data_IF_063469351376
#
_entry.id   IF_063469351376
#
_cell.length_a   1.000
_cell.length_b   1.000
_cell.length_c   1.000
_cell.angle_alpha   90.00
_cell.angle_beta   90.00
_cell.angle_gamma   90.00
#
_symmetry.space_group_name_H-M   'P 1'
#
loop_
_entity.id
_entity.type
_entity.pdbx_description
1 polymer ?
#
# COMPACT_ATOMS: atom_id res chain seq x y z
N UNK A 1 -1.02 -5.97 -26.84
CA UNK A 1 0.01 -5.90 -25.71
C UNK A 1 0.40 -4.59 -25.40
N UNK A 2 0.11 -3.58 -24.18
CA UNK A 2 -0.01 -2.47 -23.73
C UNK A 2 0.74 -1.52 -24.71
N UNK A 3 1.14 -0.35 -24.44
CA UNK A 3 1.89 0.64 -25.02
C UNK A 3 2.61 1.47 -23.90
N UNK A 4 3.77 2.05 -24.31
CA UNK A 4 4.84 2.48 -23.78
C UNK A 4 5.93 3.27 -23.87
N UNK A 5 6.31 4.50 -23.59
CA UNK A 5 7.93 4.59 -23.85
C UNK A 5 8.57 4.36 -22.39
N UNK A 6 9.92 4.17 -23.19
CA UNK A 6 10.74 3.42 -22.10
C UNK A 6 11.07 2.39 -21.06
N UNK A 7 9.31 1.75 -21.30
CA UNK A 7 9.23 0.07 -20.96
C UNK A 7 8.15 -0.40 -21.91
N UNK A 8 8.83 -1.83 -21.50
CA UNK A 8 8.82 -2.88 -22.45
C UNK A 8 7.46 -3.94 -21.35
N UNK A 9 6.54 -4.67 -22.14
CA UNK A 9 5.95 -5.75 -21.50
C UNK A 9 6.58 -7.29 -21.84
N UNK A 10 7.00 -7.89 -21.03
CA UNK A 10 7.74 -8.79 -21.03
C UNK A 10 7.09 -10.18 -20.32
N UNK A 11 5.93 -10.15 -19.34
CA UNK A 11 5.04 -11.00 -18.85
C UNK A 11 3.89 -10.83 -18.53
N UNK A 12 2.67 -11.88 -18.83
CA UNK A 12 1.28 -11.45 -18.49
C UNK A 12 0.69 -12.85 -17.55
N UNK A 13 0.69 -12.40 -16.47
CA UNK A 13 -0.26 -13.43 -15.55
C UNK A 13 -1.96 -12.88 -15.07
N UNK A 14 -2.42 -14.02 -16.46
CA UNK A 14 -3.93 -13.71 -16.49
C UNK A 14 -4.61 -14.51 -14.78
N UNK A 15 -5.21 -13.74 -14.09
CA UNK A 15 -6.32 -13.98 -12.68
C UNK A 15 -6.86 -13.22 -12.13
N UNK A 16 -7.18 -13.73 -10.53
CA UNK A 16 -7.90 -12.38 -10.32
C UNK A 16 -7.12 -11.30 -9.83
N UNK A 17 -7.79 -10.00 -10.26
CA UNK A 17 -6.86 -8.99 -9.38
C UNK A 17 -6.30 -8.62 -8.15
N UNK A 18 -5.47 -7.26 -7.55
CA UNK A 18 -4.89 -7.49 -6.62
C UNK A 18 -5.01 -6.36 -5.98
N UNK A 19 -4.51 -6.21 -4.84
CA UNK A 19 -4.07 -4.81 -4.26
C UNK A 19 -3.13 -4.66 -3.24
N UNK A 20 -1.85 -5.70 -3.62
CA UNK A 20 -0.80 -5.54 -3.30
C UNK A 20 0.21 -6.65 -4.32
N UNK A 21 1.44 -6.54 -4.54
CA UNK A 21 2.43 -7.35 -5.25
C UNK A 21 3.25 -7.22 -4.31
N UNK A 22 4.23 -8.46 -3.81
CA UNK A 22 6.13 -8.43 -3.58
C UNK A 22 6.24 -9.76 -4.43
N UNK A 23 7.58 -9.64 -4.67
CA UNK A 23 8.52 -10.24 -5.09
C UNK A 23 9.52 -11.06 -4.51
N UNK A 24 9.85 -12.11 -3.92
CA UNK A 24 11.20 -12.60 -3.41
C UNK A 24 11.42 -13.69 -3.80
N UNK A 25 12.90 -13.92 -4.37
CA UNK A 25 13.83 -15.06 -4.71
C UNK A 25 12.80 -15.61 -6.03
N UNK A 26 12.30 -14.29 -6.72
CA UNK A 26 11.72 -14.99 -8.11
C UNK A 26 10.18 -15.72 -8.18
N UNK A 27 9.55 -15.34 -6.85
CA UNK A 27 8.16 -15.90 -6.35
C UNK A 27 7.50 -14.61 -5.82
N UNK A 28 6.49 -14.34 -6.64
CA UNK A 28 5.55 -13.21 -7.11
C UNK A 28 4.61 -13.91 -5.89
N UNK A 29 4.00 -13.04 -4.85
CA UNK A 29 2.98 -12.86 -3.90
C UNK A 29 2.07 -12.22 -4.03
N UNK A 30 0.49 -12.26 -4.47
CA UNK A 30 -0.69 -11.18 -4.38
C UNK A 30 -1.68 -11.26 -3.84
N UNK A 31 -1.74 -10.66 -3.06
CA UNK A 31 -3.51 -10.54 -1.94
C UNK A 31 -4.15 -9.60 -3.34
N UNK A 32 -5.38 -10.57 -2.74
CA UNK A 32 -6.19 -9.95 -4.20
C UNK A 32 -7.67 -9.45 -3.13
N UNK A 33 -8.23 -8.74 -4.06
CA UNK A 33 -9.24 -7.75 -3.61
C UNK A 33 -10.60 -8.31 -3.59
N UNK A 34 -10.91 -9.65 -3.71
CA UNK A 34 -12.36 -10.10 -3.68
C UNK A 34 -12.31 -11.61 -3.49
N UNK A 35 -12.54 -11.79 -2.64
CA UNK A 35 -13.29 -13.57 -2.05
C UNK A 35 -13.87 -13.82 -4.01
N UNK A 36 -14.04 -15.29 -3.67
CA UNK A 36 -13.10 -16.36 -3.22
C UNK A 36 -11.40 -15.82 -2.83
N UNK A 37 -11.04 -15.45 -3.56
CA UNK A 37 -9.51 -15.53 -3.69
C UNK A 37 -8.56 -14.32 -2.87
N UNK A 38 -7.83 -15.04 -1.47
CA UNK A 38 -7.13 -14.54 -1.12
C UNK A 38 -5.85 -13.72 -1.27
N UNK A 39 -4.94 -15.07 -1.51
CA UNK A 39 -3.33 -14.93 -1.73
C UNK A 39 -3.18 -15.91 -3.01
N UNK A 40 -2.79 -15.15 -4.06
CA UNK A 40 -1.64 -16.22 -5.22
C UNK A 40 -0.46 -16.48 -4.79
N UNK A 41 -0.06 -17.29 -4.89
CA UNK A 41 1.93 -17.42 -4.91
C UNK A 41 2.60 -18.19 -6.04
N UNK A 42 3.08 -17.66 -7.08
CA UNK A 42 3.73 -17.93 -8.32
C UNK A 42 4.64 -17.35 -8.75
N UNK A 43 5.68 -18.54 -9.47
CA UNK A 43 6.63 -18.63 -9.58
C UNK A 43 6.77 -17.38 -10.66
N UNK A 44 7.91 -16.39 -10.69
CA UNK A 44 7.95 -15.65 -11.83
C UNK A 44 9.57 -15.51 -12.27
N UNK A 45 10.25 -16.42 -11.86
CA UNK A 45 11.88 -16.86 -12.54
C UNK A 45 11.47 -16.65 -14.23
N UNK A 46 10.76 -17.29 -15.08
CA UNK A 46 10.23 -16.87 -16.45
C UNK A 46 9.22 -16.43 -16.42
N UNK A 47 9.18 -14.49 -16.84
CA UNK A 47 8.24 -14.12 -17.10
C UNK A 47 7.49 -14.21 -17.59
N UNK A 48 7.43 -14.86 -19.10
CA UNK A 48 6.85 -15.62 -19.90
C UNK A 48 6.13 -16.78 -19.83
N UNK A 49 6.45 -17.55 -18.75
CA UNK A 49 5.76 -18.56 -18.58
C UNK A 49 5.84 -18.96 -16.70
N UNK A 50 4.91 -17.74 -16.45
CA UNK A 50 4.59 -17.85 -14.99
C UNK A 50 3.88 -18.90 -14.46
N UNK A 51 4.23 -19.73 -13.18
CA UNK A 51 3.73 -21.11 -12.61
C UNK A 51 3.15 -20.95 -11.88
N UNK A 52 1.90 -20.92 -11.16
CA UNK A 52 0.90 -20.90 -9.94
C UNK A 52 1.89 -22.43 -9.12
N UNK A 53 2.00 -21.76 -7.62
CA UNK A 53 2.61 -22.77 -7.27
C UNK A 53 1.56 -22.92 -5.65
N UNK A 54 0.70 -21.85 -5.15
CA UNK A 54 -0.05 -21.94 -4.50
C UNK A 54 -1.30 -21.30 -4.24
N UNK A 55 -2.22 -21.51 -3.71
CA UNK A 55 -3.41 -20.61 -3.58
C UNK A 55 -4.05 -20.75 -2.04
N UNK A 56 -4.55 -19.08 -1.02
CA UNK A 56 -5.22 -18.80 0.18
C UNK A 56 -6.37 -18.52 -0.79
N UNK A 57 -8.19 -19.10 -0.30
CA UNK A 57 -9.06 -18.42 -0.09
C UNK A 57 -9.30 -17.42 1.23
N UNK A 58 -10.40 -16.60 0.31
CA UNK A 58 -10.96 -16.01 1.63
C UNK A 58 -12.72 -16.15 1.47
N UNK A 59 -12.72 -16.14 2.82
CA UNK A 59 -14.44 -16.17 2.82
C UNK A 59 -15.49 -15.05 2.23
N UNK A 60 -16.93 -15.35 1.24
CA UNK A 60 -17.70 -14.24 1.14
C UNK A 60 -17.95 -12.94 1.98
N UNK A 61 -17.70 -11.48 1.27
CA UNK A 61 -17.64 -10.79 2.44
C UNK A 61 -16.42 -9.83 2.71
N UNK A 62 -15.03 -10.87 2.38
CA UNK A 62 -14.29 -10.56 3.44
C UNK A 62 -13.10 -10.40 2.26
N UNK A 63 -11.72 -10.34 2.30
CA UNK A 63 -10.69 -9.78 1.61
C UNK A 63 -9.67 -9.98 2.26
N UNK A 64 -8.20 -10.25 1.48
CA UNK A 64 -6.62 -10.54 2.28
C UNK A 64 -6.13 -9.38 0.90
N UNK A 65 -6.23 -8.32 0.97
CA UNK A 65 -6.22 -8.12 -0.44
C UNK A 65 -4.29 -7.23 -0.16
N UNK A 66 -3.63 -7.26 0.77
CA UNK A 66 -1.96 -7.16 1.40
C UNK A 66 -1.86 -7.97 1.90
N UNK A 67 -0.35 -8.16 1.29
CA UNK A 67 0.85 -9.00 1.10
C UNK A 67 2.37 -8.86 1.59
N UNK A 68 2.96 -9.33 2.80
CA UNK A 68 4.15 -8.70 2.58
C UNK A 68 5.13 -10.40 3.13
N UNK A 69 6.05 -10.61 2.39
CA UNK A 69 6.89 -11.76 2.98
C UNK A 69 8.44 -11.41 3.20
N UNK A 70 9.09 -11.72 4.04
CA UNK A 70 10.35 -11.80 4.56
C UNK A 70 11.08 -12.95 5.34
N UNK A 71 12.17 -13.14 5.24
CA UNK A 71 12.82 -14.53 6.26
C UNK A 71 11.51 -15.69 6.28
N UNK A 72 10.92 -16.07 4.90
CA UNK A 72 10.33 -17.21 4.97
C UNK A 72 8.94 -16.93 5.64
N UNK A 73 8.43 -15.66 5.95
CA UNK A 73 7.21 -15.67 6.73
C UNK A 73 6.58 -14.91 5.71
N UNK A 74 5.25 -14.89 5.38
CA UNK A 74 4.25 -14.15 4.78
C UNK A 74 3.21 -13.42 5.79
N UNK A 75 3.17 -12.81 5.63
CA UNK A 75 1.85 -12.03 6.37
C UNK A 75 0.73 -11.13 5.12
N UNK A 76 -0.45 -11.73 6.03
CA UNK A 76 -1.66 -11.15 5.08
C UNK A 76 -2.18 -10.14 5.71
N UNK A 77 -3.40 -9.41 5.36
CA UNK A 77 -4.48 -9.09 5.99
C UNK A 77 -5.71 -9.89 5.82
N UNK A 78 -6.64 -9.96 6.89
CA UNK A 78 -7.82 -10.69 6.97
C UNK A 78 -9.07 -9.66 7.23
N UNK A 79 -9.42 -8.98 6.56
CA UNK A 79 -10.34 -7.64 6.81
C UNK A 79 -11.64 -7.90 6.16
N UNK A 80 -12.76 -7.46 6.60
CA UNK A 80 -14.16 -7.13 6.46
C UNK A 80 -14.18 -6.23 4.85
N UNK A 81 -14.61 -6.59 3.53
CA UNK A 81 -15.00 -5.84 2.55
C UNK A 81 -16.27 -5.03 2.53
N UNK A 82 -16.30 -3.64 2.56
CA UNK A 82 -17.45 -3.15 2.82
C UNK A 82 -18.21 -2.55 1.08
N UNK A 83 -17.10 -3.04 0.24
CA UNK A 83 -17.43 -2.93 -1.36
C UNK A 83 -17.83 -4.12 -1.86
N UNK A 84 -17.90 -5.23 -1.07
CA UNK A 84 -18.96 -7.27 -1.43
C UNK A 84 -20.09 -6.78 -0.22
N UNK A 85 -21.13 -6.88 -0.72
CA UNK A 85 -23.01 -7.31 0.16
C UNK A 85 -22.80 -8.43 0.17
N UNK A 86 -21.95 -9.50 0.42
CA UNK A 86 -22.48 -10.69 0.64
C UNK A 86 -21.90 -11.01 2.07
N UNK A 87 -22.81 -12.00 2.53
CA UNK A 87 -22.76 -12.32 4.28
C UNK A 87 -21.87 -12.40 5.02
N UNK A 88 -20.83 -12.09 5.50
CA UNK A 88 -19.95 -12.49 6.23
C UNK A 88 -20.22 -13.38 7.25
N UNK A 89 -19.11 -14.38 7.33
CA UNK A 89 -19.25 -15.54 8.32
C UNK A 89 -19.10 -15.00 9.61
N UNK A 90 -20.43 -15.47 10.63
CA UNK A 90 -20.30 -15.22 12.09
C UNK A 90 -19.38 -15.53 12.60
N UNK A 91 -18.36 -16.51 12.39
CA UNK A 91 -17.05 -17.09 12.92
C UNK A 91 -16.29 -15.86 12.50
N UNK A 92 -15.89 -15.13 11.51
CA UNK A 92 -15.36 -14.25 11.06
C UNK A 92 -14.56 -13.46 11.90
N UNK A 93 -13.02 -13.14 11.93
CA UNK A 93 -12.55 -12.44 12.70
C UNK A 93 -11.57 -11.66 11.73
N UNK A 94 -11.70 -10.61 11.86
CA UNK A 94 -10.23 -9.75 11.01
C UNK A 94 -8.60 -9.81 11.61
N UNK A 95 -8.17 -9.24 10.88
CA UNK A 95 -6.21 -8.98 11.84
C UNK A 95 -5.79 -9.39 10.80
N UNK A 96 -4.57 -10.60 11.31
CA UNK A 96 -3.50 -10.95 9.99
C UNK A 96 -3.40 -12.60 9.89
N UNK A 97 -3.23 -13.03 9.19
CA UNK A 97 -2.87 -14.40 9.17
C UNK A 97 -1.21 -14.43 8.42
N UNK A 98 -0.13 -15.36 9.54
CA UNK A 98 0.95 -15.50 9.48
C UNK A 98 1.34 -16.91 8.94
N UNK A 99 2.55 -16.94 8.05
CA UNK A 99 2.20 -18.01 7.37
C UNK A 99 3.70 -18.66 7.27
N UNK A 100 4.39 -19.86 7.30
CA UNK A 100 5.41 -20.43 6.56
C UNK A 100 5.82 -20.40 5.29
N UNK A 101 6.13 -19.95 4.73
CA UNK A 101 6.53 -20.01 3.28
C UNK A 101 7.73 -19.99 2.60
N UNK A 102 8.95 -20.70 3.62
CA UNK A 102 10.24 -21.50 3.24
C UNK A 102 10.24 -22.42 2.14
N UNK A 103 8.73 -22.99 1.71
CA UNK A 103 8.42 -24.01 0.75
C UNK A 103 7.19 -23.28 -0.16
N UNK A 104 7.33 -22.74 -0.78
CA UNK A 104 6.21 -21.33 -1.49
C UNK A 104 5.18 -22.46 -1.60
N UNK A 105 5.48 -23.38 -2.42
CA UNK A 105 4.27 -24.44 -2.99
C UNK A 105 3.39 -24.82 -2.12
N UNK A 106 3.64 -25.19 -0.80
CA UNK A 106 3.17 -25.53 0.23
C UNK A 106 3.30 -24.23 1.78
N UNK A 107 2.54 -23.55 1.27
CA UNK A 107 2.17 -22.40 2.42
C UNK A 107 1.35 -23.03 3.49
N UNK A 108 1.73 -22.63 4.69
CA UNK A 108 1.58 -23.54 5.87
C UNK A 108 1.29 -22.39 6.92
N UNK A 109 0.12 -22.25 6.92
CA UNK A 109 -0.30 -21.36 8.40
C UNK A 109 -0.04 -21.62 9.76
N UNK A 110 0.55 -20.40 10.40
CA UNK A 110 1.38 -20.81 11.67
C UNK A 110 0.30 -20.39 12.52
N UNK A 111 -0.48 -18.89 12.66
CA UNK A 111 -1.36 -18.26 13.15
C UNK A 111 -2.33 -17.70 12.53
N UNK A 112 -3.05 -17.01 13.20
CA UNK A 112 -4.11 -15.81 12.97
C UNK A 112 -4.29 -14.97 14.37
N UNK A 113 -3.71 -13.70 14.21
CA UNK A 113 -3.96 -12.67 14.79
C UNK A 113 -5.19 -12.02 15.22
N UNK A 114 -5.90 -11.83 15.93
CA UNK A 114 -7.37 -11.71 15.62
C UNK A 114 -7.38 -9.96 16.04
N UNK A 115 -8.41 -8.93 15.47
CA UNK A 115 -8.79 -8.17 15.88
C UNK A 115 -10.45 -7.44 15.97
N UNK A 116 -10.64 -7.08 16.89
CA UNK A 116 -12.13 -6.11 16.82
C UNK A 116 -12.28 -5.53 15.95
N UNK A 117 -13.30 -5.44 15.24
CA UNK A 117 -14.31 -4.72 14.37
C UNK A 117 -13.65 -5.12 12.54
N UNK A 118 -13.31 -4.43 11.73
CA UNK A 118 -13.11 -4.74 10.21
C UNK A 118 -12.06 -5.53 10.23
N UNK A 119 -10.91 -5.95 11.06
CA UNK A 119 -9.35 -5.86 11.09
C UNK A 119 -8.69 -5.49 10.35
N UNK A 120 -7.31 -5.60 9.63
CA UNK A 120 -6.16 -4.86 9.66
C UNK A 120 -6.10 -4.34 7.91
N UNK A 121 -5.65 -3.07 7.88
CA UNK A 121 -6.40 -2.91 6.64
C UNK A 121 -5.00 -2.72 5.45
N UNK A 122 -3.52 -2.18 6.37
CA UNK A 122 -2.30 -2.34 5.89
C UNK A 122 -1.34 -1.99 6.59
N UNK A 123 -0.25 -2.43 6.19
CA UNK A 123 0.79 -2.85 6.90
C UNK A 123 2.42 -2.79 5.66
N UNK A 124 3.56 -2.89 6.54
CA UNK A 124 4.62 -3.43 6.06
C UNK A 124 4.99 -4.03 7.28
N UNK A 125 6.30 -5.29 6.62
CA UNK A 125 6.60 -6.25 7.10
C UNK A 125 8.49 -6.23 7.10
N UNK A 126 9.17 -5.99 7.93
CA UNK A 126 10.84 -6.44 8.13
C UNK A 126 11.77 -7.48 8.04
N UNK A 127 10.81 -8.83 8.35
CA UNK A 127 11.17 -10.09 9.24
C UNK A 127 11.03 -9.94 10.56
N UNK A 128 10.81 -9.76 11.28
CA UNK A 128 10.75 -8.98 12.51
C UNK A 128 9.21 -8.42 13.14
N UNK A 129 9.21 -7.62 12.64
CA UNK A 129 7.84 -6.86 13.09
C UNK A 129 6.99 -6.31 11.82
N UNK A 130 5.15 -6.29 12.55
CA UNK A 130 4.37 -5.80 11.61
C UNK A 130 4.12 -4.28 12.10
N UNK A 131 4.49 -3.30 11.01
CA UNK A 131 3.74 -1.84 11.34
C UNK A 131 2.42 -2.41 10.70
N UNK A 132 1.27 -2.10 11.40
CA UNK A 132 -0.13 -2.26 10.60
C UNK A 132 -1.02 -0.84 10.97
N UNK A 133 -2.10 -0.94 10.38
CA UNK A 133 -3.15 -0.41 10.71
C UNK A 133 -4.44 -1.07 11.08
N UNK A 134 -4.56 -1.53 12.29
CA UNK A 134 -5.86 -2.54 13.04
C UNK A 134 -6.88 -1.82 13.16
N UNK A 135 -8.24 -2.06 12.95
CA UNK A 135 -9.06 -1.57 14.14
C UNK A 135 -8.96 -2.28 15.64
N UNK A 136 -9.42 -1.54 16.19
CA UNK A 136 -9.22 -1.93 17.65
C UNK A 136 -10.63 -1.69 18.71
N UNK A 137 -10.95 -2.19 19.54
CA UNK A 137 -12.04 -1.62 20.42
C UNK A 137 -11.51 -0.40 21.02
N UNK A 138 -12.40 0.32 21.20
CA UNK A 138 -11.97 1.58 21.98
C UNK A 138 -11.76 2.79 21.19
N UNK A 139 -11.41 2.40 19.99
CA UNK A 139 -11.15 3.37 18.65
C UNK A 139 -11.62 3.88 17.94
N UNK A 140 -11.47 4.75 16.89
CA UNK A 140 -12.75 5.37 15.89
C UNK A 140 -11.35 5.20 14.76
N UNK A 141 -12.01 4.21 13.76
CA UNK A 141 -10.97 3.85 12.61
C UNK A 141 -9.49 3.18 12.63
N UNK A 142 -8.79 2.95 11.87
CA UNK A 142 -7.73 2.54 12.04
C UNK A 142 -6.65 2.76 12.47
N UNK A 143 -5.70 2.12 13.94
CA UNK A 143 -4.42 2.85 14.33
C UNK A 143 -3.43 2.33 13.69
N UNK A 144 -2.15 3.25 14.43
CA UNK A 144 -1.08 2.59 14.13
C UNK A 144 -0.30 1.57 15.26
N UNK A 145 -0.29 -0.03 15.11
CA UNK A 145 0.34 -0.76 15.79
C UNK A 145 1.66 -1.15 15.14
N UNK A 146 2.73 -1.41 16.37
CA UNK A 146 4.08 -2.28 16.13
C UNK A 146 3.33 -3.91 16.25
N UNK A 147 3.41 -4.72 15.82
CA UNK A 147 3.55 -6.14 16.24
C UNK A 147 5.05 -7.41 16.12
N UNK A 148 5.29 -7.15 17.27
CA UNK A 148 6.34 -8.52 17.25
C UNK A 148 6.48 -9.69 16.79
N UNK A 149 7.02 -10.44 15.57
CA UNK A 149 6.77 -11.76 15.36
C UNK A 149 8.03 -12.73 15.68
N UNK A 150 8.50 -12.31 16.86
CA UNK A 150 9.74 -13.25 17.31
C UNK A 150 9.29 -14.76 17.50
N UNK A 151 8.16 -14.78 17.55
CA UNK A 151 7.32 -16.24 18.05
C UNK A 151 6.45 -15.76 16.65
N UNK A 152 6.41 -16.61 15.80
CA UNK A 152 4.97 -15.72 14.92
C UNK A 152 4.23 -16.79 15.22
N UNK A 153 3.91 -17.92 15.94
CA UNK A 153 2.83 -18.55 16.54
C UNK A 153 2.14 -17.85 17.66
N UNK A 154 2.92 -16.78 18.39
CA UNK A 154 2.81 -16.27 19.14
C UNK A 154 2.63 -14.43 19.40
N UNK A 155 2.33 -14.04 18.10
CA UNK A 155 2.13 -12.75 17.69
C UNK A 155 2.08 -11.74 19.15
N UNK A 156 3.03 -10.78 19.56
CA UNK A 156 3.13 -9.58 20.63
C UNK A 156 2.80 -8.31 20.17
N UNK A 157 2.23 -7.74 20.46
CA UNK A 157 1.93 -6.22 20.81
C UNK A 157 3.70 -5.45 21.24
N UNK A 158 3.89 -4.84 20.33
CA UNK A 158 4.79 -3.91 20.55
C UNK A 158 4.77 -2.67 21.14
N UNK A 159 4.43 -1.95 20.62
CA UNK A 159 3.45 -0.71 20.66
C UNK A 159 2.08 0.24 19.75
N UNK A 160 1.75 1.14 20.38
CA UNK A 160 0.51 1.41 19.15
C UNK A 160 0.91 3.39 19.84
N UNK A 161 0.16 3.74 18.33
CA UNK A 161 -0.05 5.31 18.61
C UNK A 161 -1.34 5.65 17.60
N UNK A 162 -1.84 6.82 18.51
CA UNK A 162 -3.65 7.02 17.53
C UNK A 162 -3.19 8.29 17.71
N UNK A 163 -3.67 9.04 16.23
CA UNK A 163 -4.24 10.67 16.41
C UNK A 163 -4.79 11.24 17.58
N UNK A 164 -4.70 11.94 17.87
CA UNK A 164 -5.80 12.82 19.58
C UNK A 164 -6.82 12.77 18.98
N UNK A 165 -8.28 12.14 19.20
CA UNK A 165 -9.48 12.08 19.00
C UNK A 165 -9.92 10.90 18.71
N UNK A 166 -8.92 9.76 18.53
CA UNK A 166 -9.23 8.41 18.09
C UNK A 166 -9.62 7.70 19.41
N UNK A 167 -8.95 7.97 20.37
CA UNK A 167 -9.36 6.79 21.45
C UNK A 167 -10.83 7.29 22.33
N UNK A 168 -11.43 6.70 21.89
CA UNK A 168 -13.41 7.33 22.63
C UNK A 168 -13.09 6.55 23.25
N UNK A 169 -12.84 5.45 24.18
CA UNK A 169 -12.57 4.91 25.42
C UNK A 169 -12.26 5.28 26.43
N UNK A 170 -10.82 6.56 26.14
CA UNK A 170 -10.53 7.16 26.79
C UNK A 170 -10.55 8.78 26.99
N UNK A 171 -12.39 8.55 26.29
CA UNK A 171 -13.26 9.91 26.73
C UNK A 171 -12.35 11.02 25.59
N UNK A 172 -11.46 10.63 24.64
CA UNK A 172 -11.28 11.66 23.53
C UNK A 172 -12.16 11.77 22.62
N UNK A 173 -12.94 12.81 21.76
CA UNK A 173 -13.96 13.13 20.79
C UNK A 173 -13.24 13.21 19.32
N UNK A 174 -13.09 12.77 18.51
CA UNK A 174 -12.72 13.02 17.33
C UNK A 174 -13.06 14.28 16.70
N UNK A 175 -12.51 15.23 16.22
CA UNK A 175 -12.85 16.64 15.69
C UNK A 175 -13.42 16.72 14.17
N UNK A 176 -13.62 15.17 13.92
CA UNK A 176 -13.57 14.63 12.23
C UNK A 176 -14.92 13.85 12.12
N UNK A 177 -15.65 13.91 10.76
CA UNK A 177 -17.00 12.72 10.56
C UNK A 177 -16.37 11.11 10.93
N UNK A 178 -16.94 10.20 11.34
CA UNK A 178 -16.82 8.99 10.98
C UNK A 178 -14.96 8.24 10.92
N UNK A 179 -14.67 7.97 10.49
CA UNK A 179 -13.54 7.12 10.02
C UNK A 179 -12.23 8.00 8.95
N UNK A 180 -13.02 9.35 9.28
CA UNK A 180 -11.99 10.60 7.81
C UNK A 180 -10.53 10.07 8.36
N UNK A 181 -9.87 10.39 9.47
CA UNK A 181 -8.50 10.19 9.62
C UNK A 181 -8.23 9.36 10.90
N UNK A 182 -8.56 8.08 9.55
CA UNK A 182 -7.94 6.16 10.06
C UNK A 182 -6.54 6.76 9.49
N UNK A 183 -5.45 5.80 10.02
CA UNK A 183 -4.51 5.68 9.75
C UNK A 183 -4.52 4.61 8.53
N UNK A 184 -3.50 4.42 7.69
CA UNK A 184 -3.73 3.77 6.31
C UNK A 184 -2.64 3.00 6.40
N UNK A 185 -1.34 3.72 6.37
CA UNK A 185 -0.23 2.83 6.25
C UNK A 185 1.60 3.40 6.91
N UNK A 186 1.34 2.36 7.68
CA UNK A 186 2.76 2.88 8.13
C UNK A 186 3.85 2.58 7.64
N UNK A 187 4.82 3.07 7.24
CA UNK A 187 6.30 2.44 6.43
C UNK A 187 7.48 3.05 7.54
N UNK A 188 8.19 1.91 7.35
CA UNK A 188 9.44 2.03 8.41
C UNK A 188 10.62 2.73 7.53
N UNK A 189 11.41 3.72 8.21
CA UNK A 189 13.02 3.85 7.63
C UNK A 189 13.47 3.92 8.97
N UNK A 190 14.56 2.92 9.51
CA UNK A 190 15.06 3.49 10.24
C UNK A 190 14.37 3.14 11.81
N UNK A 191 14.88 4.48 12.60
CA UNK A 191 13.97 4.63 13.76
C UNK A 191 12.66 5.73 13.57
N UNK A 192 12.31 5.66 12.61
CA UNK A 192 10.93 6.38 12.17
C UNK A 192 9.76 5.80 11.13
N UNK A 193 8.43 5.57 11.65
CA UNK A 193 7.51 5.38 11.06
C UNK A 193 6.76 6.55 10.12
N UNK A 194 6.96 6.73 9.11
CA UNK A 194 6.04 7.69 8.23
C UNK A 194 4.78 7.24 7.61
N UNK A 195 3.81 7.61 8.69
CA UNK A 195 2.45 6.81 8.48
C UNK A 195 1.46 7.94 7.96
N UNK A 196 0.93 7.17 6.68
CA UNK A 196 -0.55 8.37 6.37
C UNK A 196 -1.74 8.01 7.14
N UNK A 197 -2.35 9.27 7.06
CA UNK A 197 -3.50 9.22 7.56
C UNK A 197 -4.61 9.87 6.62
N UNK A 198 -5.63 8.42 6.22
CA UNK A 198 -6.55 9.26 5.22
C UNK A 198 -7.34 10.77 5.78
N UNK A 199 -7.31 11.75 5.13
CA UNK A 199 -7.80 13.13 5.14
C UNK A 199 -6.94 14.11 6.20
N UNK A 200 -5.82 13.14 6.81
CA UNK A 200 -5.49 14.27 7.68
C UNK A 200 -3.84 13.75 7.55
N UNK A 201 -3.48 13.82 6.35
CA UNK A 201 -2.16 13.78 6.01
C UNK A 201 -1.47 12.88 6.13
N UNK A 202 0.12 12.98 6.79
CA UNK A 202 1.05 12.26 7.04
C UNK A 202 1.47 12.73 8.41
N UNK A 203 1.66 11.33 9.74
CA UNK A 203 2.35 12.26 10.34
C UNK A 203 3.90 11.29 10.77
N UNK A 204 5.19 11.77 11.26
CA UNK A 204 6.22 11.37 11.76
C UNK A 204 6.16 11.00 13.30
N UNK A 205 6.45 9.61 13.24
CA UNK A 205 6.61 8.98 14.56
C UNK A 205 8.20 8.51 15.02
N UNK A 206 8.93 8.90 16.06
CA UNK A 206 9.94 8.11 16.66
C UNK A 206 9.70 6.81 17.40
N UNK A 207 10.01 5.63 16.94
CA UNK A 207 10.38 4.02 17.78
C UNK A 207 11.43 3.72 17.85
N UNK A 208 12.31 4.56 18.38
CA UNK A 208 13.57 4.60 18.94
C UNK A 208 13.41 3.17 19.73
N UNK A 209 12.49 3.77 20.81
CA UNK A 209 11.80 2.70 21.32
C UNK A 209 10.19 2.72 20.90
N UNK A 210 10.35 1.38 20.47
CA UNK A 210 8.83 0.55 19.70
C UNK A 210 8.07 0.35 20.97
N UNK A 211 8.08 0.36 22.08
CA UNK A 211 7.09 0.03 22.53
C UNK A 211 6.14 1.72 23.18
N UNK A 212 6.79 2.34 22.94
CA UNK A 212 5.87 4.05 23.05
C UNK A 212 6.83 5.08 21.85
N UNK A 213 5.72 4.82 20.38
CA UNK A 213 6.09 5.67 19.46
C UNK A 213 5.52 6.87 19.86
N UNK A 214 6.02 8.09 19.07
CA UNK A 214 5.81 9.22 19.73
C UNK A 214 6.16 10.18 18.11
N UNK A 215 4.61 11.14 18.08
CA UNK A 215 4.91 12.32 17.59
C UNK A 215 6.02 12.91 17.38
N UNK A 216 6.53 13.61 16.52
CA UNK A 216 7.61 14.22 16.23
C UNK A 216 7.38 15.40 15.29
N UNK A 217 6.30 15.39 14.27
CA UNK A 217 5.54 16.15 13.61
C UNK A 217 4.52 15.63 12.69
N UNK A 218 3.76 16.23 11.80
CA UNK A 218 3.10 15.70 10.89
C UNK A 218 2.48 17.01 9.67
N UNK A 219 1.67 16.58 8.85
CA UNK A 219 1.93 17.83 7.57
C UNK A 219 0.49 17.46 7.46
N UNK A 220 -0.72 18.23 6.89
CA UNK A 220 -1.94 18.14 6.54
C UNK A 220 -2.46 18.94 5.56
N UNK A 221 -2.78 18.50 4.07
CA UNK A 221 -3.31 19.64 3.33
C UNK A 221 -4.91 18.77 3.00
N UNK A 222 -5.89 18.66 3.73
CA UNK A 222 -7.37 18.13 3.87
C UNK A 222 -7.93 19.18 4.89
N UNK A 223 -8.86 20.28 4.60
CA UNK A 223 -8.76 20.86 3.47
C UNK A 223 -7.75 21.48 2.68
N UNK A 224 -7.22 22.07 1.40
CA UNK A 224 -8.34 21.88 0.46
C UNK A 224 -8.49 20.98 -0.48
N UNK A 225 -7.65 19.70 -0.23
CA UNK A 225 -7.16 18.61 -1.37
C UNK A 225 -8.10 17.45 -0.57
N UNK A 226 -9.20 17.05 -1.33
CA UNK A 226 -10.46 15.55 -0.92
C UNK A 226 -9.95 14.52 -1.18
N UNK A 227 -8.72 14.14 -2.02
CA UNK A 227 -8.24 12.73 -2.00
C UNK A 227 -7.12 12.34 -0.63
N UNK A 228 -7.84 11.45 -0.26
CA UNK A 228 -6.93 10.09 0.80
C UNK A 228 -5.85 10.39 0.96
N UNK A 229 -4.97 10.88 1.92
CA UNK A 229 -2.96 10.34 2.04
C UNK A 229 -3.24 9.18 2.10
N UNK A 230 -2.48 8.41 0.98
CA UNK A 230 -2.65 7.39 1.19
C UNK A 230 -1.20 6.42 1.42
N UNK A 231 -0.30 6.92 0.87
CA UNK A 231 1.47 6.79 1.59
C UNK A 231 2.15 7.72 1.58
N UNK A 232 3.05 7.53 2.66
CA UNK A 232 4.25 8.27 2.79
C UNK A 232 5.41 7.62 3.13
N UNK A 233 5.90 7.33 1.46
CA UNK A 233 7.44 7.01 1.55
C UNK A 233 8.41 8.06 1.62
N UNK A 234 9.12 7.07 2.60
CA UNK A 234 10.54 8.32 2.82
C UNK A 234 11.84 7.38 1.97
N UNK A 235 12.39 8.44 1.18
CA UNK A 235 13.84 7.71 0.14
C UNK A 235 14.96 7.50 1.14
N UNK A 236 15.36 6.49 1.14
CA UNK A 236 15.92 5.81 1.85
C UNK A 236 17.51 6.29 1.41
N UNK A 237 17.76 7.44 0.59
CA UNK A 237 18.98 7.99 0.53
C UNK A 237 18.47 9.65 0.28
N UNK A 238 19.68 10.26 0.85
CA UNK A 238 19.53 12.15 0.20
C UNK A 238 19.50 12.62 -1.33
N UNK A 239 19.04 13.31 -1.04
CA UNK A 239 18.73 14.38 -2.69
C UNK A 239 19.50 15.45 -2.30
N UNK A 240 20.97 15.56 -2.92
CA UNK A 240 21.92 16.64 -2.67
C UNK A 240 22.32 17.23 -0.70
N UNK A 241 22.01 16.09 -0.28
CA UNK A 241 21.96 16.29 1.19
C UNK A 241 21.01 16.46 2.43
N UNK A 242 19.46 16.81 1.30
CA UNK A 242 18.12 16.77 1.74
C UNK A 242 17.84 15.61 1.53
N UNK A 243 16.80 14.84 2.66
CA UNK A 243 16.02 13.71 2.86
C UNK A 243 14.08 14.13 2.47
N UNK A 244 13.73 13.22 1.66
CA UNK A 244 12.55 13.39 1.62
C UNK A 244 11.72 12.42 1.52
N UNK A 245 9.92 12.99 1.28
CA UNK A 245 9.09 11.78 1.13
C UNK A 245 8.47 12.49 0.16
N UNK A 246 8.23 10.93 -0.61
CA UNK A 246 7.36 11.30 -1.37
C UNK A 246 5.62 10.22 -1.20
N UNK A 247 4.74 11.32 -1.06
CA UNK A 247 3.82 11.10 -1.11
C UNK A 247 2.60 10.98 -1.81
N UNK A 248 1.87 10.16 -1.77
CA UNK A 248 0.78 9.70 -2.68
C UNK A 248 -0.46 10.05 -2.64
N UNK A 249 -1.59 10.85 -2.57
CA UNK A 249 -2.69 10.70 -1.94
C UNK A 249 -3.53 9.79 -2.86
N UNK A 250 -4.62 9.38 -2.48
CA UNK A 250 -5.11 8.40 -3.83
C UNK A 250 -6.39 8.55 -4.16
N UNK A 251 -7.16 8.41 -5.63
CA UNK A 251 -7.92 8.75 -6.10
C UNK A 251 -9.30 7.91 -5.78
N UNK A 252 -9.88 7.59 -4.36
CA UNK A 252 -10.90 6.34 -4.11
C UNK A 252 -12.23 6.95 -3.85
N UNK A 253 -12.45 8.19 -3.23
CA UNK A 253 -13.52 8.49 -2.35
C UNK A 253 -13.48 9.73 -2.47
N UNK A 254 -12.76 10.57 -3.44
CA UNK A 254 -13.69 11.84 -3.33
C UNK A 254 -14.49 12.20 -4.66
N UNK A 255 -15.30 13.21 -4.35
CA UNK A 255 -16.22 13.84 -5.54
C UNK A 255 -15.74 14.04 -7.09
N UNK A 256 -16.45 13.48 -8.39
CA UNK A 256 -16.04 13.62 -9.57
C UNK A 256 -15.67 15.10 -10.01
N UNK A 257 -15.68 16.30 -9.36
CA UNK A 257 -15.67 17.62 -9.35
C UNK A 257 -14.40 18.37 -8.47
N UNK A 258 -13.75 17.04 -7.38
CA UNK A 258 -12.97 17.78 -6.83
C UNK A 258 -11.17 17.68 -7.68
N UNK A 259 -10.74 18.24 -7.25
CA UNK A 259 -9.34 17.24 -7.80
C UNK A 259 -8.58 16.05 -7.40
N UNK A 260 -8.77 15.53 -8.23
CA UNK A 260 -7.92 14.15 -8.42
C UNK A 260 -6.69 13.87 -7.91
N UNK A 261 -6.32 12.63 -7.36
CA UNK A 261 -5.30 12.84 -6.58
C UNK A 261 -3.91 12.96 -7.13
N UNK A 262 -2.72 13.02 -7.07
CA UNK A 262 -1.31 12.85 -7.42
C UNK A 262 -0.31 12.81 -6.25
N UNK A 263 1.07 13.08 -6.74
CA UNK A 263 2.01 12.87 -5.89
C UNK A 263 2.28 14.23 -5.40
N UNK A 264 2.89 14.62 -4.20
CA UNK A 264 3.80 15.10 -3.35
C UNK A 264 5.11 15.12 -3.14
N UNK A 265 5.94 15.92 -2.81
CA UNK A 265 7.19 15.88 -2.91
C UNK A 265 7.26 16.73 -1.74
N UNK A 266 7.79 16.06 -0.30
CA UNK A 266 7.78 16.84 1.04
C UNK A 266 9.66 16.15 1.26
N UNK A 267 9.90 17.83 1.88
CA UNK A 267 11.48 18.04 2.27
C UNK A 267 10.82 17.66 4.01
N UNK A 268 11.71 16.60 4.31
CA UNK A 268 11.95 16.18 5.90
C UNK A 268 13.55 16.42 6.34
N UNK A 269 14.13 17.35 5.97
CA UNK A 269 15.39 17.43 6.40
C UNK A 269 15.37 17.98 7.81
N UNK A 270 14.70 18.42 8.37
CA UNK A 270 13.75 18.74 9.25
C UNK A 270 12.52 18.38 9.89
N UNK A 271 12.87 16.90 10.19
CA UNK A 271 11.41 16.13 10.69
C UNK A 271 10.81 16.99 11.41
N UNK A 272 10.80 18.26 12.64
CA UNK A 272 9.95 18.78 12.41
C UNK A 272 9.38 19.82 11.91
N UNK A 273 9.64 19.86 11.05
CA UNK A 273 9.17 20.85 10.33
C UNK A 273 9.04 20.44 8.55
N UNK A 274 8.34 19.56 8.08
CA UNK A 274 7.72 19.02 7.08
C UNK A 274 7.57 19.96 6.40
N UNK A 275 8.00 19.68 4.75
CA UNK A 275 7.46 21.38 3.77
C UNK A 275 7.45 20.63 2.44
N UNK A 276 6.01 20.52 1.42
CA UNK A 276 6.06 20.39 0.60
C UNK A 276 6.70 21.21 -0.33
N UNK A 277 7.18 20.93 -1.65
CA UNK A 277 8.82 21.05 -2.28
C UNK A 277 8.39 20.92 -3.80
N UNK A 278 7.70 19.70 -4.05
CA UNK A 278 7.17 19.83 -5.19
C UNK A 278 5.81 18.87 -5.43
N UNK A 279 5.51 18.47 -6.79
CA UNK A 279 4.37 17.66 -7.23
C UNK A 279 4.72 17.24 -7.96
N UNK A 280 3.64 16.24 -8.85
CA UNK A 280 3.38 15.51 -9.97
C UNK A 280 2.20 15.22 -10.56
N UNK A 281 1.37 15.01 -11.33
CA UNK A 281 0.41 14.72 -11.92
C UNK A 281 0.49 14.58 -13.29
N UNK A 282 -0.23 13.14 -14.03
CA UNK A 282 0.00 13.13 -15.51
C UNK A 282 -0.68 13.51 -15.96
N UNK A 283 -0.31 14.29 -17.21
CA UNK A 283 -0.39 15.10 -18.74
C UNK A 283 -1.98 14.29 -18.93
N UNK A 284 -2.70 15.65 -18.88
CA UNK A 284 -3.98 15.35 -19.83
C UNK A 284 -5.58 15.16 -18.30
N UNK A 285 -4.73 14.88 -16.56
CA UNK A 285 -5.22 14.92 -15.78
C UNK A 285 -5.35 17.09 -15.32
N UNK A 286 -6.27 17.64 -16.11
CA UNK A 286 -6.05 19.66 -15.43
C UNK A 286 -7.37 20.32 -14.36
N UNK A 287 -7.37 18.96 -13.81
CA UNK A 287 -8.74 19.25 -12.46
C UNK A 287 -9.97 19.65 -13.08
N UNK A 288 -10.61 18.74 -14.16
CA UNK A 288 -11.56 18.90 -14.99
C UNK A 288 -12.00 17.35 -14.29
N UNK A 289 -13.73 17.55 -13.98
CA UNK A 289 -14.36 16.60 -13.42
C UNK A 289 -13.92 15.03 -14.44
N UNK A 290 -14.08 13.85 -13.37
CA UNK A 290 -13.23 12.94 -13.79
C UNK A 290 -13.65 11.54 -12.62
N UNK A 291 -13.98 10.16 -13.35
CA UNK A 291 -14.23 8.97 -12.77
C UNK A 291 -13.58 8.92 -11.45
N UNK A 292 -13.64 8.62 -10.06
CA UNK A 292 -12.52 7.99 -8.75
C UNK A 292 -12.07 6.84 -9.46
N UNK A 293 -10.83 6.71 -8.86
CA UNK A 293 -10.08 5.38 -9.73
C UNK A 293 -9.68 5.83 -10.87
N UNK A 294 -9.32 7.09 -10.80
CA UNK A 294 -8.42 7.86 -12.80
C UNK A 294 -6.97 7.60 -12.27
N UNK A 295 -6.94 8.74 -11.35
CA UNK A 295 -5.23 9.17 -11.17
C UNK A 295 -4.86 8.80 -9.94
N UNK A 296 -3.69 9.19 -9.57
CA UNK A 296 -2.74 9.11 -8.64
C UNK A 296 -3.25 7.61 -7.69
N UNK A 297 -2.12 6.26 -7.24
CA UNK A 297 -2.51 5.83 -6.05
C UNK A 297 -1.63 5.26 -5.46
N UNK A 298 -0.58 4.54 -5.64
CA UNK A 298 0.90 3.75 -5.35
C UNK A 298 1.78 4.05 -5.59
N UNK A 299 2.74 4.59 -4.97
CA UNK A 299 4.25 4.08 -5.41
C UNK A 299 4.60 2.67 -5.06
N UNK A 300 5.67 2.26 -5.96
CA UNK A 300 6.87 1.09 -5.31
C UNK A 300 7.31 1.34 -4.32
N UNK A 301 6.31 0.69 -3.52
CA UNK A 301 7.61 1.06 -2.04
C UNK A 301 8.82 -0.01 -1.69
N UNK A 302 9.37 -0.90 -2.35
CA UNK A 302 10.87 -1.01 -2.92
C UNK A 302 11.97 0.05 -3.88
N UNK A 303 12.41 1.16 -3.03
CA UNK A 303 12.99 1.98 -3.76
C UNK A 303 14.43 1.59 -3.94
N UNK A 304 14.87 2.03 -5.42
CA UNK A 304 16.32 1.48 -6.30
C UNK A 304 16.87 2.34 -6.48
N UNK A 305 16.26 3.53 -6.83
CA UNK A 305 17.02 4.90 -7.16
C UNK A 305 15.92 5.93 -7.24
N UNK A 306 16.26 6.97 -8.02
CA UNK A 306 15.18 8.10 -8.35
C UNK A 306 14.39 7.93 -9.15
N UNK A 307 14.03 7.00 -9.85
CA UNK A 307 13.04 6.49 -10.61
C UNK A 307 12.39 5.69 -10.22
N UNK A 308 11.35 6.20 -9.52
CA UNK A 308 10.10 5.86 -8.49
C UNK A 308 9.02 5.12 -9.76
N UNK A 309 8.88 3.72 -9.66
CA UNK A 309 7.50 3.20 -10.06
C UNK A 309 6.05 3.83 -9.17
N UNK A 310 4.91 3.81 -10.08
CA UNK A 310 3.78 4.56 -9.52
C UNK A 310 2.60 3.44 -10.42
N UNK A 311 1.72 3.04 -9.53
CA UNK A 311 0.61 2.50 -10.36
C UNK A 311 -0.23 3.82 -10.11
N UNK A 312 -1.10 3.67 -10.90
CA UNK A 312 -1.78 5.35 -11.30
C UNK A 312 -2.79 5.17 -12.15
N UNK A 313 -3.76 4.16 -11.48
CA UNK A 313 -5.25 3.62 -11.87
C UNK A 313 -5.60 3.42 -13.45
N UNK A 314 -6.11 4.18 -13.91
CA UNK A 314 -6.67 4.11 -15.50
C UNK A 314 -5.28 5.03 -16.39
N UNK A 315 -4.05 5.05 -15.42
CA UNK A 315 -3.24 6.02 -16.32
C UNK A 315 -2.30 4.52 -16.01
N UNK A 316 -2.53 3.80 -15.56
CA UNK A 316 -1.74 2.81 -16.04
C UNK A 316 -0.18 2.47 -15.09
N UNK A 317 0.85 2.14 -15.20
CA UNK A 317 1.87 2.46 -14.90
C UNK A 317 2.62 3.67 -15.17
N UNK A 318 3.60 4.68 -14.72
CA UNK A 318 4.33 5.48 -14.02
C UNK A 318 5.52 5.62 -14.02
N UNK A 319 6.91 6.10 -14.25
CA UNK A 319 7.76 6.42 -13.60
C UNK A 319 8.40 7.21 -13.20
N UNK A 320 8.18 7.77 -12.59
CA UNK A 320 8.90 9.43 -11.65
C UNK A 320 10.02 9.46 -11.62
N UNK A 321 10.73 10.58 -12.35
CA UNK A 321 12.22 10.41 -11.68
C UNK A 321 12.14 11.85 -10.72
N UNK A 322 12.53 12.01 -9.85
CA UNK A 322 12.44 12.42 -8.21
C UNK A 322 13.72 13.21 -7.64
N UNK A 323 14.76 13.36 -8.92
CA UNK A 323 16.19 13.40 -8.71
C UNK A 323 16.76 15.10 -8.44
N UNK A 324 15.36 15.88 -8.78
CA UNK A 324 15.06 17.06 -8.54
C UNK A 324 13.53 17.29 -7.76
N UNK A 325 14.05 17.60 -6.62
CA UNK A 325 12.69 17.27 -5.58
C UNK A 325 11.62 18.79 -6.08
N UNK A 326 11.96 19.34 -6.64
CA UNK A 326 11.39 20.65 -6.96
C UNK A 326 10.47 20.25 -8.58
N UNK A 327 10.75 19.49 -9.37
CA UNK A 327 10.29 19.60 -10.33
C UNK A 327 10.51 17.53 -11.22
N UNK A 328 9.68 17.12 -10.07
CA UNK A 328 9.79 15.33 -10.58
C UNK A 328 9.14 15.46 -11.63
N UNK A 329 9.54 13.97 -12.95
CA UNK A 329 8.48 14.18 -14.36
C UNK A 329 8.62 12.74 -14.52
N UNK A 330 7.83 12.78 -15.08
CA UNK A 330 7.94 11.41 -16.02
C UNK A 330 8.75 10.83 -16.68
N UNK A 331 9.52 9.58 -17.29
CA UNK A 331 10.42 9.35 -17.42
C UNK A 331 10.50 8.04 -18.34
N UNK A 332 9.57 7.70 -17.83
CA UNK A 332 8.87 6.31 -18.88
C UNK A 332 7.48 6.40 -18.31
N UNK A 333 6.43 5.31 -19.35
CA UNK A 333 5.31 4.88 -18.84
C UNK A 333 4.95 3.80 -19.27
N UNK A 334 4.11 2.90 -18.92
CA UNK A 334 3.18 1.77 -19.74
C UNK A 334 1.78 1.61 -19.57
N UNK A 335 0.86 1.47 -20.44
CA UNK A 335 -0.19 1.22 -20.47
C UNK A 335 -0.81 0.21 -21.15
N UNK A 336 -1.33 -0.71 -19.68
CA UNK A 336 -1.55 -2.45 -20.07
C UNK A 336 -3.00 -2.18 -20.83
N UNK A 337 -2.90 -3.11 -21.19
CA UNK A 337 -4.34 -3.35 -21.95
C UNK A 337 -5.29 -3.55 -21.08
N UNK A 338 -6.81 -3.15 -21.68
CA UNK A 338 -7.93 -2.97 -20.68
C UNK A 338 -8.40 -4.53 -20.28
N UNK A 339 -8.28 -5.09 -18.82
CA UNK A 339 -8.48 -6.86 -18.69
C UNK A 339 -9.92 -6.92 -19.32
N UNK A 340 -10.12 -7.94 -19.46
CA UNK A 340 -11.04 -8.50 -20.28
C UNK A 340 -12.40 -8.72 -19.23
N UNK A 341 -13.31 -8.03 -19.67
CA UNK A 341 -14.46 -7.53 -18.49
C UNK A 341 -14.53 -6.49 -17.50
N UNK A 342 -13.61 -5.48 -18.21
CA UNK A 342 -13.73 -4.14 -17.42
C UNK A 342 -13.88 -3.50 -18.66
N UNK A 343 -13.88 -2.36 -18.12
CA UNK A 343 -14.22 -0.76 -18.81
C UNK A 343 -12.87 -0.22 -19.26
N UNK A 344 -12.20 -0.35 -17.84
CA UNK A 344 -10.48 0.60 -18.15
C UNK A 344 -9.98 -0.12 -17.48
N UNK A 345 -8.49 0.05 -17.03
CA UNK A 345 -6.77 -0.45 -16.27
C UNK A 345 -7.54 0.21 -14.99
N UNK A 346 -7.09 -0.68 -14.23
CA UNK A 346 -7.07 -0.13 -12.61
C UNK A 346 -5.63 -0.49 -11.67
N UNK A 347 -4.98 -0.19 -12.55
CA UNK A 347 -3.43 -0.58 -11.90
C UNK A 347 -3.32 -0.21 -10.51
N UNK A 348 -3.01 -0.59 -9.44
CA UNK A 348 -3.44 -0.52 -8.06
C UNK A 348 -2.09 -1.10 -7.31
N UNK A 349 -1.27 -1.57 -7.71
CA UNK A 349 0.36 -1.61 -6.59
C UNK A 349 1.05 -2.30 -7.55
N UNK A 350 2.21 -2.06 -7.13
CA UNK A 350 3.51 -2.12 -8.15
C UNK A 350 4.90 -2.75 -7.15
N UNK A 351 5.29 -3.30 -7.54
CA UNK A 351 7.09 -3.52 -7.05
C UNK A 351 8.00 -3.96 -7.75
N UNK A 352 9.08 -4.20 -7.49
CA UNK A 352 10.11 -4.25 -8.29
C UNK A 352 10.91 -5.44 -7.55
N UNK A 353 11.81 -6.40 -8.80
CA UNK A 353 12.28 -7.29 -8.14
C UNK A 353 14.14 -7.18 -8.04
N UNK A 354 15.18 -8.04 -7.63
CA UNK A 354 16.21 -7.83 -7.97
C UNK A 354 16.93 -7.82 -9.49
N UNK A 355 16.35 -8.27 -10.65
CA UNK A 355 16.18 -8.47 -12.02
C UNK A 355 15.87 -7.02 -12.77
N UNK A 356 15.55 -6.23 -11.67
CA UNK A 356 15.02 -5.04 -12.36
C UNK A 356 13.62 -5.03 -12.98
N UNK A 357 12.81 -6.28 -12.94
CA UNK A 357 11.37 -6.59 -13.53
C UNK A 357 10.44 -5.85 -12.82
N UNK A 358 9.68 -5.20 -13.27
CA UNK A 358 8.35 -4.05 -12.80
C UNK A 358 7.45 -5.16 -12.61
N UNK A 359 6.56 -5.23 -11.83
CA UNK A 359 5.45 -5.75 -11.61
C UNK A 359 4.06 -5.47 -11.39
N UNK A 360 3.48 -5.25 -12.40
CA UNK A 360 1.80 -4.38 -12.38
C UNK A 360 0.75 -4.67 -12.01
N UNK A 361 0.42 -4.44 -10.84
CA UNK A 361 -1.15 -5.65 -10.33
C UNK A 361 -1.99 -4.99 -10.82
N UNK A 362 -2.93 -5.37 -11.91
CA UNK A 362 -4.58 -4.64 -11.61
C UNK A 362 -5.52 -4.78 -10.64
N UNK A 363 -6.34 -3.70 -9.67
CA UNK A 363 -7.20 -4.10 -9.40
C UNK A 363 -8.32 -5.26 -9.28
N UNK A 364 -8.73 -5.48 -10.96
CA UNK A 364 -9.48 -6.10 -11.23
C UNK A 364 -9.52 -7.05 -11.74
N UNK A 365 -7.97 -7.15 -12.78
CA UNK A 365 -7.77 -8.67 -13.11
C UNK A 365 -6.57 -8.54 -13.68
N UNK A 366 -5.52 -9.54 -13.78
CA UNK A 366 -3.99 -9.97 -13.85
C UNK A 366 -3.36 -9.04 -13.11
N UNK A 367 -1.84 -9.49 -13.57
CA UNK A 367 -0.87 -8.88 -13.12
C UNK A 367 0.28 -8.66 -14.38
N UNK A 368 0.77 -7.55 -14.82
CA UNK A 368 1.51 -7.54 -16.29
C UNK A 368 3.43 -7.41 -15.31
N UNK A 369 4.04 -7.65 -15.89
CA UNK A 369 5.19 -7.66 -15.75
C UNK A 369 6.44 -7.25 -17.52
N UNK A 370 6.61 -5.47 -16.48
CA UNK A 370 7.77 -5.14 -17.50
C UNK A 370 9.19 -5.16 -17.19
N UNK A 371 9.64 -4.44 -18.15
CA UNK A 371 11.35 -4.17 -18.13
C UNK A 371 11.82 -2.93 -19.01
N UNK A 372 12.45 -2.17 -17.72
CA UNK A 372 12.52 -0.61 -18.22
C UNK A 372 14.09 -0.76 -19.59
N UNK A 373 13.63 -0.35 -20.62
CA UNK A 373 14.42 -0.29 -21.63
C UNK A 373 15.67 0.35 -21.35
#
# INVERSE_FOLDING_TARGET
>A
MGTGVGLREVGYLDGAGGGQVVVVDGVAYVGHMRSPHGTSIVDVRDPKNCRELAKIGMPPGTHSHKVRVADGLMVVNHEINNADSSPVPADFRGGIGIYDVSTPVRPREITRWKTEGKGVHRFDFDGRHVYMSPTLEGYVGTIMMIMDLKDPARPQETGRWWMPGQWTAGGEQPSWPQTAHRCHHPLRLGNRLYTSYWLAGFVILDIEDMSKPKLVSGLDWSPPFACPTHTALPLPFDIRGRRYLVVADEDVQRKDAEVAAFMWMVDITDERHPAPVGSFQVEGIDGAPQPTMTACHQPCEKVTGTEIPFAWFAHGLRMIDVKDPHGPREVAHFMPDVPQGTDRVSSNDVTVDDRGLIYLIDRRRGLTIVERL
#
